data_IF_158090846978
#
_entry.id   IF_158090846978
#
_cell.length_a   1.000
_cell.length_b   1.000
_cell.length_c   1.000
_cell.angle_alpha   90.00
_cell.angle_beta   90.00
_cell.angle_gamma   90.00
#
_symmetry.space_group_name_H-M   'P 1'
#
loop_
_entity.id
_entity.type
_entity.pdbx_description
1 polymer ?
#
# COMPACT_ATOMS: atom_id res chain seq x y z
N UNK A 1 -5.70 22.51 -1.64
CA UNK A 1 -5.80 22.57 -0.28
C UNK A 1 -7.02 21.89 0.22
N UNK A 2 -6.60 20.71 1.21
CA UNK A 2 -7.00 19.40 1.98
C UNK A 2 -7.76 20.49 2.75
N UNK A 3 -8.83 20.05 3.05
CA UNK A 3 -10.02 20.81 3.95
C UNK A 3 -9.68 20.21 5.83
N UNK A 4 -9.53 21.38 6.21
CA UNK A 4 -8.14 20.74 7.71
C UNK A 4 -9.68 19.96 8.31
N UNK A 5 -10.59 20.28 8.42
CA UNK A 5 -11.59 18.95 8.69
C UNK A 5 -11.56 17.84 8.28
N UNK A 6 -11.07 17.54 7.04
CA UNK A 6 -10.72 16.26 7.02
C UNK A 6 -9.81 15.44 7.01
N UNK A 7 -8.52 16.63 7.66
CA UNK A 7 -7.56 15.65 8.28
C UNK A 7 -7.60 15.28 9.53
N UNK A 8 -8.15 16.06 9.91
CA UNK A 8 -8.45 15.72 11.76
C UNK A 8 -9.24 14.51 12.16
N UNK A 9 -10.37 14.42 11.02
CA UNK A 9 -10.91 13.54 10.84
C UNK A 9 -10.15 11.79 10.20
N UNK A 10 -9.46 11.87 9.43
CA UNK A 10 -8.61 10.94 9.29
C UNK A 10 -7.65 10.81 10.23
N UNK A 11 -7.09 11.42 10.70
CA UNK A 11 -6.43 11.26 12.24
C UNK A 11 -6.80 10.34 13.30
N UNK A 12 -8.08 10.77 13.29
CA UNK A 12 -8.90 10.29 14.23
C UNK A 12 -9.46 8.56 14.00
N UNK A 13 -9.20 8.40 12.45
CA UNK A 13 -9.64 7.12 12.25
C UNK A 13 -8.34 6.67 12.14
N UNK A 14 -7.42 6.65 12.12
CA UNK A 14 -6.00 5.83 12.14
C UNK A 14 -6.17 5.71 13.35
N UNK A 15 -6.06 6.68 14.57
CA UNK A 15 -5.93 6.36 15.73
C UNK A 15 -6.84 4.68 16.33
N UNK A 16 -8.37 5.15 16.24
CA UNK A 16 -9.17 4.41 16.34
C UNK A 16 -9.17 2.86 15.60
N UNK A 17 -8.31 3.07 14.55
CA UNK A 17 -7.62 1.61 13.73
C UNK A 17 -6.76 0.87 14.59
N UNK A 18 -5.74 2.05 14.77
CA UNK A 18 -4.49 1.50 15.89
C UNK A 18 -4.92 0.53 17.06
N UNK A 19 -5.99 1.46 17.90
CA UNK A 19 -6.52 1.03 19.01
C UNK A 19 -7.36 -0.42 18.90
N UNK A 20 -8.48 -0.39 17.87
CA UNK A 20 -8.51 -1.81 17.07
C UNK A 20 -7.39 -2.65 17.23
N UNK A 21 -6.12 -2.09 16.84
CA UNK A 21 -5.02 -3.81 16.44
C UNK A 21 -4.50 -3.46 17.58
N UNK A 22 -3.87 -2.57 18.44
CA UNK A 22 -3.32 -2.85 19.90
C UNK A 22 -4.22 -3.77 20.75
N UNK A 23 -5.68 -3.35 20.89
CA UNK A 23 -6.31 -4.50 21.51
C UNK A 23 -6.09 -6.21 21.70
N UNK A 24 -5.04 -6.35 20.72
CA UNK A 24 -4.96 -7.70 20.32
C UNK A 24 -3.69 -7.95 21.05
N UNK A 25 -3.49 -8.61 21.79
CA UNK A 25 -2.11 -9.06 22.48
C UNK A 25 -1.01 -9.26 21.48
N UNK A 26 -0.94 -9.75 20.40
CA UNK A 26 -0.35 -10.43 19.23
C UNK A 26 -0.33 -10.00 17.78
N UNK A 27 -1.09 -8.52 17.82
CA UNK A 27 -0.90 -7.83 16.43
C UNK A 27 -0.56 -8.52 15.75
N UNK A 28 1.05 -7.87 15.94
CA UNK A 28 1.92 -8.63 14.84
C UNK A 28 1.87 -9.71 13.81
N UNK A 29 1.80 -10.84 14.39
CA UNK A 29 1.42 -12.20 13.63
C UNK A 29 -0.43 -11.85 12.51
N UNK A 30 -0.95 -10.80 12.83
CA UNK A 30 -1.93 -10.63 11.65
C UNK A 30 -1.86 -10.51 10.37
N UNK A 31 -2.93 -11.38 9.01
CA UNK A 31 -2.85 -11.35 8.20
C UNK A 31 -2.54 -10.07 8.01
N UNK A 32 -1.98 -9.47 6.31
CA UNK A 32 -1.64 -8.53 6.11
C UNK A 32 -3.03 -7.26 6.08
N UNK A 33 -3.93 -7.87 5.16
CA UNK A 33 -5.57 -7.58 5.02
C UNK A 33 -6.33 -6.82 6.51
N UNK A 34 -5.52 -6.95 7.77
CA UNK A 34 -6.12 -6.50 8.73
C UNK A 34 -5.53 -4.73 8.95
N UNK A 35 -4.48 -4.26 8.00
CA UNK A 35 -4.06 -2.81 8.44
C UNK A 35 -4.49 -2.46 6.83
N UNK A 36 -4.89 -2.64 5.56
CA UNK A 36 -5.30 -2.24 4.96
C UNK A 36 -6.45 -1.11 5.40
N UNK A 37 -7.23 -1.09 5.87
CA UNK A 37 -7.51 0.24 6.20
C UNK A 37 -7.05 1.44 6.86
N UNK A 38 -5.98 0.99 7.32
CA UNK A 38 -4.77 2.40 8.56
C UNK A 38 -4.23 2.45 6.40
N UNK A 39 -3.61 1.44 5.39
CA UNK A 39 -2.60 1.71 4.72
C UNK A 39 -3.56 2.84 3.80
N UNK A 40 -4.87 2.76 3.33
CA UNK A 40 -5.61 3.15 2.85
C UNK A 40 -6.11 4.68 3.64
N UNK A 41 -6.12 5.14 4.74
CA UNK A 41 -6.09 6.34 4.99
C UNK A 41 -5.14 7.16 5.10
N UNK A 42 -3.51 6.56 5.34
CA UNK A 42 -2.63 7.28 5.06
C UNK A 42 -2.05 7.16 3.94
N UNK A 43 -2.13 6.61 2.62
CA UNK A 43 -1.48 6.73 1.14
C UNK A 43 -2.79 7.77 0.63
N UNK A 44 -2.10 8.85 1.07
CA UNK A 44 -2.66 9.96 0.65
C UNK A 44 -1.84 11.10 -0.17
N UNK A 45 -0.79 11.62 0.36
CA UNK A 45 -0.10 12.57 0.10
C UNK A 45 1.29 12.55 0.95
N UNK A 46 2.47 12.98 0.16
CA UNK A 46 3.72 13.32 0.94
C UNK A 46 3.37 14.25 2.41
N UNK A 47 2.88 15.21 2.29
CA UNK A 47 2.64 16.37 3.35
C UNK A 47 1.96 15.79 4.65
N UNK A 48 0.83 14.94 4.14
CA UNK A 48 0.28 14.42 5.21
C UNK A 48 0.85 13.02 5.75
N UNK A 49 1.49 12.25 5.50
CA UNK A 49 2.46 11.51 5.68
C UNK A 49 3.67 11.61 6.87
N UNK A 50 4.04 12.58 6.18
CA UNK A 50 5.24 13.37 6.75
C UNK A 50 4.46 13.73 7.86
N UNK A 51 3.47 14.74 8.41
CA UNK A 51 2.78 14.65 9.31
C UNK A 51 2.41 13.80 10.13
N UNK A 52 1.98 12.72 9.95
CA UNK A 52 0.87 11.77 11.10
C UNK A 52 2.38 11.27 11.47
N UNK A 53 3.70 10.75 10.55
CA UNK A 53 4.76 9.79 11.24
C UNK A 53 5.64 10.86 12.36
N UNK A 54 5.54 12.00 12.29
CA UNK A 54 6.46 13.11 13.37
C UNK A 54 5.36 13.60 14.09
N UNK A 55 3.91 13.12 14.40
CA UNK A 55 3.00 13.90 14.99
C UNK A 55 2.34 13.25 16.30
N UNK A 56 2.33 11.79 16.05
CA UNK A 56 1.56 10.61 16.09
C UNK A 56 2.31 9.86 17.41
N UNK A 57 1.05 9.46 18.48
CA UNK A 57 1.99 9.20 19.60
C UNK A 57 2.60 7.44 18.92
N UNK A 58 3.37 7.35 20.28
CA UNK A 58 4.62 6.38 20.16
C UNK A 58 3.84 4.84 19.65
N UNK A 59 2.70 4.79 20.49
CA UNK A 59 2.05 3.19 20.47
C UNK A 59 1.70 3.26 18.92
N UNK A 60 1.14 4.14 18.48
CA UNK A 60 0.33 3.98 17.33
C UNK A 60 1.54 3.96 15.97
N UNK A 61 2.87 4.53 16.36
CA UNK A 61 4.43 4.21 15.64
C UNK A 61 4.57 2.64 15.56
N UNK A 62 4.14 2.25 16.48
CA UNK A 62 4.35 0.80 16.21
C UNK A 62 3.66 -0.17 15.57
N UNK A 63 2.67 0.41 15.02
CA UNK A 63 2.10 0.08 14.32
C UNK A 63 1.99 0.56 12.75
N UNK A 64 2.28 1.84 12.54
CA UNK A 64 2.49 2.17 11.56
C UNK A 64 3.64 1.60 10.99
N UNK A 65 5.10 1.52 11.95
CA UNK A 65 5.99 0.99 11.46
C UNK A 65 6.27 -0.53 11.41
N UNK A 66 5.14 -1.11 11.43
CA UNK A 66 4.80 -2.26 11.36
C UNK A 66 4.90 -3.02 10.22
N UNK A 67 6.26 -3.80 9.14
CA UNK A 67 6.63 -4.14 8.11
C UNK A 67 5.91 -3.85 7.03
N UNK A 68 4.65 -4.78 7.06
CA UNK A 68 3.26 -4.71 6.04
C UNK A 68 2.41 -3.49 5.81
N UNK A 69 2.44 -2.71 6.82
CA UNK A 69 1.92 -0.85 6.80
C UNK A 69 3.03 -0.04 6.13
N UNK A 70 4.82 0.18 7.17
CA UNK A 70 5.23 0.73 6.14
C UNK A 70 5.91 0.76 5.36
N UNK A 71 5.97 -0.49 4.48
CA UNK A 71 6.79 -1.30 3.46
C UNK A 71 5.28 -0.82 2.08
N UNK A 72 4.27 -1.33 2.43
CA UNK A 72 3.48 -0.67 1.36
C UNK A 72 2.97 0.20 1.35
N UNK A 73 3.40 1.59 2.31
CA UNK A 73 2.73 3.19 2.13
C UNK A 73 4.29 2.98 1.38
N UNK A 74 5.27 2.86 1.13
CA UNK A 74 6.34 3.70 0.49
C UNK A 74 6.31 3.25 -0.66
N UNK A 75 6.21 1.81 -0.82
CA UNK A 75 6.04 1.24 -2.37
C UNK A 75 4.80 1.87 -2.50
N UNK A 76 3.73 2.13 -2.43
CA UNK A 76 2.46 2.72 -2.81
C UNK A 76 2.65 4.56 -3.05
N UNK A 77 3.55 4.94 -2.57
CA UNK A 77 3.73 6.67 -2.38
C UNK A 77 5.05 7.14 -3.03
N UNK A 78 5.98 6.81 -2.98
CA UNK A 78 7.20 6.81 -3.35
C UNK A 78 7.76 7.72 -3.17
N UNK A 79 7.81 8.07 -1.73
CA UNK A 79 7.75 9.40 -1.12
C UNK A 79 9.64 9.06 -1.07
N UNK A 80 10.40 10.00 -1.57
CA UNK A 80 11.83 10.24 -0.31
C UNK A 80 11.85 10.93 0.53
N UNK A 81 10.62 11.89 0.77
CA UNK A 81 10.35 12.98 1.73
C UNK A 81 10.00 11.97 3.14
N UNK A 82 9.24 11.06 2.87
CA UNK A 82 8.83 9.99 3.74
C UNK A 82 9.79 9.14 4.42
N UNK A 83 10.88 8.98 3.79
CA UNK A 83 11.66 8.32 4.36
C UNK A 83 13.08 9.27 4.78
N UNK A 84 13.53 10.36 4.37
CA UNK A 84 14.06 11.20 5.09
C UNK A 84 13.56 11.76 6.39
N UNK A 85 12.23 11.65 6.54
CA UNK A 85 11.71 12.10 7.54
C UNK A 85 11.98 11.43 8.62
N UNK A 86 11.42 9.74 8.15
CA UNK A 86 12.08 8.57 9.34
C UNK A 86 13.21 8.44 9.99
N UNK A 87 13.93 8.58 8.76
CA UNK A 87 15.37 8.71 8.95
C UNK A 87 16.13 9.32 9.95
N UNK A 88 15.46 10.51 10.16
CA UNK A 88 15.85 11.83 11.10
C UNK A 88 15.13 11.28 12.58
N UNK A 89 13.80 10.67 12.54
CA UNK A 89 13.32 10.10 13.74
C UNK A 89 13.95 9.15 14.11
N UNK A 90 15.26 9.00 13.76
CA UNK A 90 16.02 7.45 14.37
C UNK A 90 16.29 7.77 15.68
N UNK A 91 17.02 9.14 15.48
CA UNK A 91 17.92 9.72 16.19
C UNK A 91 17.21 9.96 17.98
N UNK A 92 15.98 9.85 17.74
CA UNK A 92 14.44 9.87 18.93
C UNK A 92 13.86 8.76 19.28
N UNK A 93 14.22 7.66 17.94
CA UNK A 93 13.14 6.78 18.34
C UNK A 93 14.01 5.73 18.26
N UNK A 94 15.45 5.18 18.17
CA UNK A 94 16.01 4.67 18.20
C UNK A 94 15.27 2.94 18.41
N UNK A 95 14.57 2.93 19.72
CA UNK A 95 14.17 1.24 20.12
C UNK A 95 12.79 1.22 18.99
N UNK A 96 12.24 2.20 18.06
CA UNK A 96 11.47 1.87 17.00
C UNK A 96 11.89 1.76 15.85
N UNK A 97 12.94 2.52 15.44
CA UNK A 97 13.28 2.92 14.23
C UNK A 97 15.08 2.24 14.20
N UNK A 98 15.33 1.37 13.43
CA UNK A 98 16.27 0.78 13.49
C UNK A 98 17.09 0.85 12.07
N UNK A 99 18.81 0.57 11.67
CA UNK A 99 19.10 0.64 10.01
C UNK A 99 18.60 -0.18 9.54
N UNK A 100 17.75 -1.36 9.66
CA UNK A 100 17.69 -2.09 9.30
C UNK A 100 15.97 -2.03 8.47
N UNK A 101 14.94 -1.32 9.20
CA UNK A 101 13.53 -0.52 8.81
C UNK A 101 14.09 0.05 8.11
N UNK A 102 15.01 1.14 7.93
CA UNK A 102 15.41 2.21 6.96
C UNK A 102 15.93 1.43 5.99
N UNK A 103 16.86 0.56 5.95
CA UNK A 103 17.52 0.07 4.61
C UNK A 103 15.96 -0.85 3.90
N UNK A 104 14.63 -1.28 4.75
CA UNK A 104 13.62 -1.84 3.93
C UNK A 104 12.83 -0.75 3.42
N UNK A 105 12.86 0.59 3.86
CA UNK A 105 11.94 0.89 3.11
C UNK A 105 12.84 2.07 2.33
N UNK A 106 14.39 1.90 2.22
CA UNK A 106 14.87 2.31 0.74
C UNK A 106 15.19 1.87 -0.30
N UNK A 107 14.76 0.93 0.03
CA UNK A 107 14.87 -0.49 -1.06
C UNK A 107 13.20 -0.76 -1.65
N UNK A 108 12.29 -0.18 -0.90
CA UNK A 108 11.14 -0.16 -1.43
C UNK A 108 10.85 0.86 -2.76
N UNK A 109 11.55 1.66 -2.42
CA UNK A 109 11.89 2.46 -3.28
C UNK A 109 11.93 2.30 -5.11
N UNK A 110 11.24 2.47 -5.94
CA UNK A 110 11.68 2.00 -7.37
C UNK A 110 12.91 2.83 -7.77
N UNK A 111 13.59 3.64 -7.26
CA UNK A 111 14.61 4.24 -7.95
C UNK A 111 15.62 3.82 -7.05
N UNK A 112 15.58 2.86 -6.59
CA UNK A 112 16.64 2.13 -5.76
C UNK A 112 16.51 0.25 -6.30
N UNK A 113 15.60 0.23 -6.94
CA UNK A 113 15.69 -1.09 -7.96
C UNK A 113 16.57 -1.23 -9.01
N UNK A 114 17.31 -0.58 -9.49
CA UNK A 114 18.33 0.03 -10.59
C UNK A 114 19.23 -1.20 -10.61
N UNK A 115 19.27 -1.67 -11.92
CA UNK A 115 20.28 -2.12 -13.10
C UNK A 115 20.88 -0.99 -13.60
N UNK A 116 22.26 -1.39 -13.51
CA UNK A 116 22.91 -0.11 -13.79
C UNK A 116 23.05 0.37 -15.17
N UNK A 117 22.49 -0.33 -16.21
CA UNK A 117 22.62 -0.14 -17.41
C UNK A 117 21.04 0.08 -17.95
N UNK A 118 19.79 0.29 -16.81
CA UNK A 118 18.36 0.73 -17.43
C UNK A 118 17.62 1.60 -16.61
N UNK A 119 18.06 2.79 -16.60
CA UNK A 119 17.16 3.36 -15.67
C UNK A 119 15.95 3.78 -16.27
N UNK A 120 15.76 3.71 -17.72
CA UNK A 120 14.77 3.39 -18.24
C UNK A 120 13.29 2.95 -17.79
N UNK A 121 14.13 1.62 -17.48
CA UNK A 121 12.94 0.61 -17.06
C UNK A 121 12.08 0.91 -15.45
N UNK A 122 12.94 0.87 -14.75
CA UNK A 122 12.49 1.79 -13.58
C UNK A 122 11.69 2.75 -13.36
N UNK A 123 11.74 3.93 -14.26
CA UNK A 123 11.06 4.88 -14.57
C UNK A 123 9.45 4.58 -15.23
N UNK A 124 9.96 3.65 -16.31
CA UNK A 124 8.81 3.25 -16.89
C UNK A 124 8.15 2.07 -15.94
N UNK A 125 8.30 1.37 -15.05
CA UNK A 125 7.64 0.58 -14.12
C UNK A 125 6.71 1.22 -13.11
N UNK A 126 7.29 2.70 -12.68
CA UNK A 126 7.13 2.79 -11.76
C UNK A 126 5.75 4.27 -12.67
N UNK A 127 5.93 4.22 -13.42
CA UNK A 127 4.83 4.81 -14.40
C UNK A 127 3.55 4.28 -14.59
N UNK A 128 3.72 2.73 -14.80
CA UNK A 128 3.07 1.72 -15.17
C UNK A 128 2.35 1.60 -13.62
N UNK A 129 3.02 1.23 -12.71
CA UNK A 129 2.54 1.02 -11.33
C UNK A 129 1.78 2.56 -11.19
N UNK A 130 2.30 3.70 -11.33
CA UNK A 130 1.66 4.58 -10.60
C UNK A 130 -0.56 5.00 -11.40
N UNK A 131 -0.32 4.09 -12.90
CA UNK A 131 -1.27 4.37 -13.54
C UNK A 131 -2.38 2.96 -12.88
N UNK A 132 -1.64 2.38 -13.41
CA UNK A 132 -2.55 1.01 -12.14
C UNK A 132 -3.51 1.30 -11.11
N UNK A 133 -2.38 1.96 -9.84
CA UNK A 133 -3.07 2.58 -8.87
C UNK A 133 -3.94 3.14 -9.05
N UNK A 134 -3.44 4.02 -9.83
CA UNK A 134 -5.19 5.29 -10.02
C UNK A 134 -5.89 4.90 -10.30
N UNK A 135 -5.80 4.13 -11.55
CA UNK A 135 -7.14 3.10 -12.12
C UNK A 135 -7.89 2.25 -11.29
N UNK A 136 -7.16 1.45 -9.96
CA UNK A 136 -7.77 0.61 -9.31
C UNK A 136 -8.04 1.28 -8.18
N UNK A 137 -7.42 2.28 -7.20
CA UNK A 137 -8.34 3.50 -6.33
C UNK A 137 -9.35 3.90 -6.97
N UNK A 138 -9.15 4.58 -8.24
CA UNK A 138 -10.39 5.38 -8.94
C UNK A 138 -11.68 4.31 -8.84
N UNK A 139 -11.33 2.93 -9.12
CA UNK A 139 -12.68 2.10 -9.45
C UNK A 139 -13.10 1.25 -8.40
N UNK A 140 -12.28 1.68 -6.63
CA UNK A 140 -12.34 1.45 -5.10
C UNK A 140 -13.50 2.47 -5.02
N UNK A 141 -13.25 3.41 -5.49
CA UNK A 141 -14.19 4.46 -4.60
C UNK A 141 -15.50 5.05 -5.37
N UNK A 142 -15.48 3.96 -6.78
CA UNK A 142 -16.93 3.71 -7.12
C UNK A 142 -17.86 2.67 -6.90
N UNK A 143 -19.14 3.17 -6.75
CA UNK A 143 -20.53 1.85 -6.75
C UNK A 143 -20.25 0.73 -7.87
N UNK A 144 -19.74 -0.27 -7.67
CA UNK A 144 -19.86 -1.03 -8.84
C UNK A 144 -20.72 -2.39 -8.74
N UNK A 145 -21.25 -2.62 -9.93
CA UNK A 145 -22.12 -3.83 -9.79
C UNK A 145 -21.23 -5.07 -10.24
N UNK A 146 -21.71 -6.44 -10.59
CA UNK A 146 -21.03 -7.55 -10.56
C UNK A 146 -19.85 -7.13 -11.74
N UNK A 147 -21.08 -7.11 -13.04
CA UNK A 147 -20.51 -6.78 -14.50
C UNK A 147 -19.49 -5.30 -14.40
N UNK A 148 -19.45 -4.63 -13.84
CA UNK A 148 -18.45 -3.61 -13.56
C UNK A 148 -17.30 -3.46 -12.68
N UNK A 149 -17.19 -4.54 -12.02
CA UNK A 149 -15.75 -5.35 -11.24
C UNK A 149 -15.14 -6.11 -11.93
N UNK A 150 -16.16 -7.35 -12.87
CA UNK A 150 -15.56 -8.03 -13.64
C UNK A 150 -14.66 -7.20 -14.51
N UNK A 151 -15.25 -6.26 -15.81
CA UNK A 151 -14.59 -5.37 -16.57
C UNK A 151 -13.35 -4.50 -15.89
N UNK A 152 -13.20 -4.43 -14.53
CA UNK A 152 -12.15 -4.09 -13.63
C UNK A 152 -11.03 -4.52 -13.47
N UNK A 153 -11.48 -5.82 -13.37
CA UNK A 153 -10.39 -6.91 -13.18
C UNK A 153 -9.53 -7.43 -14.50
N UNK A 154 -10.82 -7.21 -15.64
CA UNK A 154 -10.30 -7.53 -16.67
C UNK A 154 -9.22 -6.75 -17.14
N UNK A 155 -9.78 -5.06 -17.10
CA UNK A 155 -8.36 -4.24 -17.41
C UNK A 155 -7.59 -4.06 -16.83
N UNK A 156 -7.30 -4.74 -15.34
CA UNK A 156 -6.08 -4.96 -14.75
C UNK A 156 -5.12 -5.85 -14.96
N UNK A 157 -5.71 -7.18 -15.15
CA UNK A 157 -4.88 -8.18 -15.96
C UNK A 157 -4.58 -7.83 -17.32
N UNK A 158 -4.66 -7.23 -18.45
CA UNK A 158 -4.63 -7.00 -19.31
C UNK A 158 -3.94 -5.49 -19.61
N UNK A 159 -4.14 -4.39 -18.43
CA UNK A 159 -2.97 -3.56 -18.33
C UNK A 159 -1.38 -4.41 -18.26
N UNK A 160 -1.65 -5.15 -16.92
CA UNK A 160 -0.50 -5.96 -16.56
C UNK A 160 0.19 -6.53 -17.17
N UNK A 161 0.03 -7.40 -18.11
CA UNK A 161 0.15 -8.07 -18.74
C UNK A 161 1.04 -7.48 -20.04
N UNK A 162 0.25 -6.33 -20.71
CA UNK A 162 0.50 -5.50 -21.55
C UNK A 162 1.94 -4.75 -21.71
N UNK A 163 2.19 -4.60 -19.95
CA UNK A 163 3.14 -3.82 -19.37
C UNK A 163 4.05 -4.59 -18.67
N UNK A 164 4.22 -5.60 -18.57
CA UNK A 164 5.07 -6.78 -18.28
C UNK A 164 6.15 -6.78 -17.84
N UNK A 165 6.84 -6.28 -16.68
CA UNK A 165 7.73 -6.10 -15.85
C UNK A 165 8.32 -6.88 -14.95
N UNK A 166 9.66 -7.67 -14.77
CA UNK A 166 9.80 -8.32 -13.52
C UNK A 166 9.81 -7.99 -11.91
N UNK A 167 9.34 -6.77 -11.95
CA UNK A 167 9.15 -5.70 -10.94
C UNK A 167 7.77 -6.09 -10.08
N UNK A 168 7.17 -6.66 -10.89
CA UNK A 168 6.23 -6.49 -10.30
C UNK A 168 5.91 -8.04 -9.14
N UNK A 169 7.00 -9.06 -9.37
CA UNK A 169 6.98 -10.14 -8.03
C UNK A 169 7.90 -9.44 -6.87
N UNK A 170 8.29 -8.05 -6.88
CA UNK A 170 8.55 -7.61 -5.74
C UNK A 170 7.64 -6.65 -5.02
N UNK A 171 6.63 -6.04 -5.72
CA UNK A 171 6.02 -5.42 -4.85
C UNK A 171 4.57 -5.58 -4.57
N UNK A 172 3.96 -5.83 -3.23
CA UNK A 172 2.80 -5.70 -2.53
C UNK A 172 1.38 -5.48 -2.85
N UNK A 173 1.72 -4.12 -3.84
CA UNK A 173 0.28 -3.72 -4.81
C UNK A 173 -0.66 -4.05 -3.93
N UNK A 174 -0.47 -3.61 -2.45
CA UNK A 174 -1.88 -3.47 -1.64
C UNK A 174 -3.24 -2.78 -1.99
N UNK A 175 -2.74 -1.86 -2.95
CA UNK A 175 -4.31 -0.85 -3.39
C UNK A 175 -5.29 -2.20 -4.18
N UNK A 176 -4.57 -3.10 -4.73
CA UNK A 176 -5.06 -4.26 -5.69
C UNK A 176 -5.83 -5.09 -4.76
N UNK A 177 -4.99 -5.66 -4.02
CA UNK A 177 -5.65 -6.34 -2.79
C UNK A 177 -6.68 -5.91 -1.88
N UNK A 178 -6.81 -5.13 -1.58
CA UNK A 178 -7.94 -4.04 -0.82
C UNK A 178 -8.90 -3.72 -1.56
N UNK A 179 -9.06 -3.60 -2.98
CA UNK A 179 -9.47 -3.54 -4.17
C UNK A 179 -10.54 -5.26 -4.45
N UNK A 180 -9.59 -5.92 -4.46
CA UNK A 180 -10.31 -7.49 -4.89
C UNK A 180 -10.41 -7.85 -3.82
N UNK A 181 -10.02 -7.73 -2.61
CA UNK A 181 -11.21 -8.12 -1.20
C UNK A 181 -12.44 -7.60 -0.89
N UNK A 182 -12.91 -5.82 -1.37
CA UNK A 182 -13.65 -5.09 -1.26
C UNK A 182 -14.33 -5.55 -2.07
N UNK A 183 -14.33 -6.39 -3.41
CA UNK A 183 -14.84 -6.67 -4.13
C UNK A 183 -15.40 -8.25 -4.20
N UNK A 184 -14.55 -9.07 -3.20
CA UNK A 184 -14.94 -9.98 -3.54
C UNK A 184 -16.47 -10.94 -3.29
N UNK A 185 -16.18 -10.12 -1.93
CA UNK A 185 -17.90 -10.02 -1.08
C UNK A 185 -19.02 -9.77 -2.33
N UNK A 186 -18.82 -8.92 -3.44
CA UNK A 186 -20.10 -8.70 -4.12
C UNK A 186 -19.95 -9.18 -5.55
N UNK A 187 -19.10 -10.30 -5.90
CA UNK A 187 -18.93 -11.16 -6.55
C UNK A 187 -19.92 -12.65 -6.53
N UNK A 188 -20.68 -12.79 -7.58
CA UNK A 188 -21.60 -13.72 -7.39
C UNK A 188 -21.24 -14.95 -7.55
N UNK A 189 -20.37 -15.41 -8.09
CA UNK A 189 -19.80 -16.64 -8.75
C UNK A 189 -18.39 -17.25 -7.99
N UNK A 190 -18.31 -18.33 -7.34
CA UNK A 190 -17.10 -18.98 -6.71
C UNK A 190 -15.95 -19.30 -7.71
N UNK A 191 -16.29 -19.74 -8.26
CA UNK A 191 -15.52 -19.96 -9.78
C UNK A 191 -14.56 -18.71 -10.87
N UNK A 192 -15.34 -17.37 -10.45
CA UNK A 192 -14.66 -16.28 -10.85
C UNK A 192 -13.86 -15.60 -9.64
N UNK A 193 -14.15 -15.29 -8.79
CA UNK A 193 -13.54 -14.78 -7.55
C UNK A 193 -12.09 -15.79 -7.51
N UNK A 194 -12.23 -17.35 -7.72
CA UNK A 194 -11.15 -18.34 -7.51
C UNK A 194 -9.97 -18.09 -8.83
N UNK A 195 -10.60 -17.68 -9.90
CA UNK A 195 -10.24 -17.29 -11.58
C UNK A 195 -9.31 -16.00 -11.16
N UNK A 196 -9.63 -15.37 -10.75
CA UNK A 196 -9.25 -13.66 -10.48
C UNK A 196 -8.16 -13.83 -9.62
N UNK A 197 -8.10 -14.45 -8.57
CA UNK A 197 -7.35 -14.71 -7.02
C UNK A 197 -6.32 -15.35 -7.80
N UNK A 198 -6.57 -16.69 -8.14
CA UNK A 198 -5.07 -17.01 -8.72
C UNK A 198 -4.25 -16.45 -10.08
N UNK A 199 -5.35 -15.69 -11.07
CA UNK A 199 -4.37 -15.21 -12.42
C UNK A 199 -3.90 -13.46 -11.62
N UNK A 200 -4.28 -12.96 -10.61
CA UNK A 200 -3.69 -11.62 -9.64
C UNK A 200 -2.87 -12.29 -9.46
N UNK A 201 -2.69 -13.08 -8.24
CA UNK A 201 -1.44 -13.97 -7.50
C UNK A 201 -0.08 -14.37 -8.77
N UNK A 202 -0.29 -14.71 -9.63
CA UNK A 202 0.33 -14.93 -10.85
C UNK A 202 1.12 -13.59 -11.51
N UNK A 203 0.68 -12.92 -11.54
CA UNK A 203 0.22 -11.41 -11.77
C UNK A 203 1.67 -10.54 -10.53
N UNK A 204 1.22 -10.89 -9.54
CA UNK A 204 1.55 -10.34 -8.18
C UNK A 204 1.79 -11.11 -7.25
N UNK A 205 2.80 -11.72 -7.63
CA UNK A 205 3.52 -12.88 -6.29
C UNK A 205 3.12 -11.99 -4.93
N UNK A 206 3.67 -10.96 -4.51
CA UNK A 206 3.73 -10.43 -3.18
C UNK A 206 2.53 -9.56 -2.67
N UNK A 207 1.33 -10.04 -3.50
CA UNK A 207 -0.05 -9.47 -3.49
C UNK A 207 -0.80 -10.65 -2.74
N UNK A 208 -1.72 -9.66 -1.53
CA UNK A 208 -2.65 -10.73 -0.74
C UNK A 208 -3.84 -11.20 -1.54
N UNK A 209 -4.45 -11.81 -2.44
CA UNK A 209 -4.97 -12.19 -2.95
C UNK A 209 -6.22 -13.57 -2.02
#
# INVERSE_FOLDING_TARGET
MMDYMNIEHRIREIRRKCDEILSFNMWFNFHESFFWPIIELIDVDDDFLTHIYSSIEDQYLEILFHEPVIISVVESVQSKKLIECIRNMRYEKSDLIDDILIQDIESALFVNYDEPENYLSAQRFKDTYMDLKKFTKGALNKEQCNDGIINTLDSIIEISEKNKHEYFSYVRVYWLSLYFYKSSSKLNNQDEIAYYKSTLSKLFPCGSF
#
